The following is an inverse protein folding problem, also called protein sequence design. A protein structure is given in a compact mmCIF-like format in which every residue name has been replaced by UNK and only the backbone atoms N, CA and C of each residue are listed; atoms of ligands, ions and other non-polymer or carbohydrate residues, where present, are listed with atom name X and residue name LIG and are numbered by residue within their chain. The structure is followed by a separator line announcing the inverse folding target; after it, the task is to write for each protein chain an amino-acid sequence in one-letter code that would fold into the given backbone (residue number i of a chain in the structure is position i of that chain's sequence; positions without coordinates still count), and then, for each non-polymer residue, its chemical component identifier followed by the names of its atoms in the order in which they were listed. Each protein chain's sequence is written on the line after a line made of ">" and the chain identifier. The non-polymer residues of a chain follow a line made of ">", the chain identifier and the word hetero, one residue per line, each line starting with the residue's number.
data_IF_670675568077
#
_entry.id   IF_670675568077
#
_cell.length_a   1.000
_cell.length_b   1.000
_cell.length_c   1.000
_cell.angle_alpha   90.00
_cell.angle_beta   90.00
_cell.angle_gamma   90.00
#
_symmetry.space_group_name_H-M   'P 1'
#
loop_
_entity.id
_entity.type
_entity.pdbx_description
1 polymer ?
#
# COMPACT_ATOMS: atom_id res chain seq x y z
N UNK A 1 -17.15 -0.42 18.65
CA UNK A 1 -16.77 -0.29 17.22
C UNK A 1 -17.65 -1.03 16.04
N UNK A 2 -18.90 -0.18 15.81
CA UNK A 2 -19.55 -1.24 14.77
C UNK A 2 -19.55 -1.01 12.75
N UNK A 3 -18.51 -0.97 12.45
CA UNK A 3 -18.27 -0.95 11.04
C UNK A 3 -17.32 -2.03 10.71
N UNK A 4 -17.47 -2.70 10.96
CA UNK A 4 -17.02 -4.31 10.57
C UNK A 4 -16.74 -4.73 8.87
N UNK A 5 -18.01 -4.28 8.44
CA UNK A 5 -17.82 -4.31 6.72
C UNK A 5 -17.13 -2.88 5.89
N UNK A 6 -17.11 -1.96 6.22
CA UNK A 6 -16.47 -0.96 6.25
C UNK A 6 -14.77 -1.42 6.11
N UNK A 7 -14.20 -1.72 7.54
CA UNK A 7 -13.13 -2.03 7.40
C UNK A 7 -12.64 -3.87 6.41
N UNK A 8 -13.17 -4.09 6.32
CA UNK A 8 -12.76 -5.21 5.60
C UNK A 8 -12.64 -4.80 4.40
N UNK A 9 -13.78 -3.75 3.56
CA UNK A 9 -13.71 -3.44 2.22
C UNK A 9 -11.82 -2.53 2.32
N UNK A 10 -12.00 -1.75 3.22
CA UNK A 10 -10.87 -0.90 3.36
C UNK A 10 -9.57 -1.90 2.98
N UNK A 11 -9.59 -3.08 3.93
CA UNK A 11 -8.78 -3.92 4.18
C UNK A 11 -8.05 -4.50 3.02
N UNK A 12 -9.14 -4.90 2.68
CA UNK A 12 -9.55 -5.98 0.89
C UNK A 12 -8.82 -4.66 -0.08
N UNK A 13 -8.78 -3.51 0.09
CA UNK A 13 -8.77 -2.48 -1.16
C UNK A 13 -6.87 -2.36 -0.90
N UNK A 14 -6.63 -2.66 0.74
CA UNK A 14 -5.00 -2.19 0.32
C UNK A 14 -4.54 -3.74 -0.07
N UNK A 15 -5.07 -4.38 0.31
CA UNK A 15 -4.30 -5.85 -0.08
C UNK A 15 -4.28 -5.85 -1.84
N UNK A 16 -5.61 -5.75 -2.26
CA UNK A 16 -5.41 -5.15 -3.83
C UNK A 16 -4.45 -4.58 -4.36
N UNK A 17 -4.45 -3.33 -4.03
CA UNK A 17 -3.22 -2.50 -4.28
C UNK A 17 -1.82 -2.87 -4.11
N UNK A 18 -1.06 -3.62 -3.20
CA UNK A 18 -0.51 -3.67 -2.69
C UNK A 18 0.10 -5.03 -4.21
N UNK A 19 -1.02 -6.23 -4.06
CA UNK A 19 -0.39 -7.07 -5.26
C UNK A 19 -0.25 -6.61 -6.48
N UNK A 20 -1.14 -5.47 -6.66
CA UNK A 20 -1.14 -4.82 -8.22
C UNK A 20 0.59 -4.17 -8.32
N UNK A 21 0.72 -3.26 -7.07
CA UNK A 21 2.63 -3.33 -7.11
C UNK A 21 3.33 -4.34 -7.13
N UNK A 22 3.31 -5.17 -6.40
CA UNK A 22 3.94 -6.34 -6.57
C UNK A 22 4.22 -7.08 -8.21
N UNK A 23 3.01 -7.08 -9.01
CA UNK A 23 3.16 -7.68 -10.58
C UNK A 23 4.15 -6.86 -11.02
N UNK A 24 3.57 -5.05 -11.08
CA UNK A 24 4.57 -4.43 -11.50
C UNK A 24 5.91 -4.48 -11.25
N UNK A 25 6.13 -4.49 -10.15
CA UNK A 25 7.72 -4.71 -9.42
C UNK A 25 8.04 -5.68 -10.65
N UNK A 26 7.74 -7.05 -10.39
CA UNK A 26 7.59 -8.30 -11.21
C UNK A 26 8.50 -8.11 -12.53
N UNK A 27 7.38 -7.20 -13.20
CA UNK A 27 7.11 -7.00 -14.71
C UNK A 27 8.51 -5.56 -15.03
N UNK A 28 9.03 -5.56 -13.93
CA UNK A 28 10.46 -4.70 -14.37
C UNK A 28 10.29 -3.22 -13.98
N UNK A 29 8.83 -2.80 -14.60
CA UNK A 29 8.42 -1.76 -14.58
C UNK A 29 8.39 -0.67 -13.49
N UNK A 30 9.82 0.31 -13.45
CA UNK A 30 9.99 1.41 -12.51
C UNK A 30 9.20 2.21 -12.74
N UNK A 31 8.85 3.04 -13.44
CA UNK A 31 7.99 4.01 -13.78
C UNK A 31 6.56 3.69 -13.40
N UNK A 32 6.18 2.51 -13.47
CA UNK A 32 4.51 2.13 -12.95
C UNK A 32 4.52 2.25 -11.98
N UNK A 33 5.40 1.53 -10.85
CA UNK A 33 5.87 1.11 -9.66
C UNK A 33 5.94 2.11 -9.18
N UNK A 34 6.44 3.27 -9.17
CA UNK A 34 6.60 4.79 -8.56
C UNK A 34 5.15 5.03 -8.56
N UNK A 35 4.37 5.14 -10.07
CA UNK A 35 3.14 5.92 -9.78
C UNK A 35 2.18 4.69 -8.60
N UNK A 36 2.28 3.67 -9.04
CA UNK A 36 1.55 2.93 -7.98
C UNK A 36 1.64 3.27 -6.58
N UNK A 37 3.06 3.14 -6.23
CA UNK A 37 3.72 3.80 -4.49
C UNK A 37 2.75 4.75 -4.00
N UNK A 38 3.11 6.11 -4.68
CA UNK A 38 2.33 7.32 -4.74
C UNK A 38 0.79 6.77 -4.34
N UNK A 39 -0.04 6.10 -5.11
CA UNK A 39 -1.26 5.97 -4.76
C UNK A 39 -1.79 5.17 -3.71
N UNK A 40 -0.86 3.82 -3.40
CA UNK A 40 -1.13 3.02 -2.51
C UNK A 40 -0.52 3.99 -1.03
N UNK A 41 0.66 4.67 -0.78
CA UNK A 41 0.83 5.79 0.56
C UNK A 41 -0.15 6.09 0.91
N UNK A 42 -1.28 6.92 -0.36
CA UNK A 42 -2.61 7.83 -0.20
C UNK A 42 -3.27 6.89 0.48
N UNK A 43 -3.66 5.46 0.12
CA UNK A 43 -4.54 4.98 0.71
C UNK A 43 -4.41 4.30 2.04
N UNK A 44 -3.11 3.91 2.85
CA UNK A 44 -2.87 3.60 3.65
C UNK A 44 -2.91 4.45 4.65
N UNK A 45 -2.11 6.12 4.66
CA UNK A 45 -2.21 7.56 5.30
C UNK A 45 -3.51 7.40 5.64
N UNK A 46 -4.53 7.57 4.57
CA UNK A 46 -6.12 7.56 4.84
C UNK A 46 -6.13 6.25 6.07
N UNK A 47 -6.33 5.38 6.18
CA UNK A 47 -6.87 4.06 6.88
C UNK A 47 -5.99 4.51 8.39
N UNK A 48 -4.82 4.80 8.29
CA UNK A 48 -4.11 5.59 9.46
C UNK A 48 -4.68 6.39 10.22
N UNK A 49 -5.30 7.05 9.26
CA UNK A 49 -6.04 8.58 9.94
C UNK A 49 -7.79 7.69 10.81
N UNK A 50 -8.32 7.01 9.67
CA UNK A 50 -9.35 6.52 10.21
C UNK A 50 -9.44 5.26 11.21
N UNK A 51 -7.95 5.17 11.96
CA UNK A 51 -7.51 4.04 12.98
C UNK A 51 -7.73 2.26 12.73
N UNK A 52 -7.50 2.45 11.37
CA UNK A 52 -8.03 1.17 11.07
C UNK A 52 -7.00 0.25 11.11
N UNK A 53 -5.95 1.04 10.85
CA UNK A 53 -4.15 -0.06 10.33
C UNK A 53 -3.35 1.07 11.54
N UNK A 54 -2.67 0.66 12.49
CA UNK A 54 -1.61 1.67 12.85
C UNK A 54 -0.57 2.70 11.91
N UNK A 55 0.05 3.36 12.77
CA UNK A 55 0.79 4.76 11.79
C UNK A 55 2.26 4.08 11.72
N UNK A 56 2.66 3.52 12.44
CA UNK A 56 3.90 2.51 12.39
C UNK A 56 3.92 1.44 11.45
N UNK A 57 2.82 1.17 11.20
CA UNK A 57 2.12 -0.38 10.78
C UNK A 57 2.46 0.26 9.03
N UNK A 58 1.71 1.31 8.67
CA UNK A 58 1.48 1.87 7.45
C UNK A 58 3.10 2.31 7.13
N UNK A 59 4.35 2.78 7.89
CA UNK A 59 5.48 3.56 7.59
C UNK A 59 6.20 2.48 7.81
N UNK A 60 5.87 0.99 8.13
CA UNK A 60 6.85 -0.20 7.63
C UNK A 60 7.03 -0.31 6.19
N UNK A 61 5.15 -0.40 6.08
CA UNK A 61 4.67 -1.02 5.01
C UNK A 61 5.37 0.39 3.63
N UNK A 62 5.69 1.21 3.74
CA UNK A 62 5.89 1.98 2.72
C UNK A 62 7.17 2.15 2.44
N UNK A 63 7.95 1.69 3.65
CA UNK A 63 9.50 1.72 3.38
C UNK A 63 9.69 -0.20 3.04
N UNK A 64 9.38 -0.79 3.62
CA UNK A 64 9.29 -2.12 2.64
C UNK A 64 9.14 -2.16 1.39
N UNK A 65 8.57 -1.55 0.63
CA UNK A 65 8.05 -1.48 -1.00
C UNK A 65 8.70 -0.51 -1.77
N UNK A 66 9.10 0.85 -0.98
CA UNK A 66 9.78 2.13 -1.90
C UNK A 66 11.34 0.91 -1.83
N UNK A 67 11.97 0.08 -0.67
CA UNK A 67 13.04 -0.86 -0.85
C UNK A 67 13.09 -1.63 -1.89
N UNK A 68 12.00 -2.18 -1.91
CA UNK A 68 11.70 -3.25 -3.25
C UNK A 68 11.80 -2.73 -4.35
N UNK A 69 11.14 -1.21 -5.12
CA UNK A 69 12.05 -0.69 -6.43
C UNK A 69 12.80 -0.24 -6.17
N UNK A 70 13.62 0.49 -5.51
CA UNK A 70 14.63 0.91 -5.68
C UNK A 70 15.83 0.15 -5.42
N UNK A 71 15.67 -1.09 -5.25
CA UNK A 71 16.56 -2.73 -5.94
C UNK A 71 16.44 -2.57 -7.56
N UNK A 72 15.09 -2.61 -7.68
CA UNK A 72 15.17 -2.82 -9.29
C UNK A 72 15.73 -1.43 -10.01
N UNK A 73 16.17 -0.27 -9.52
CA UNK A 73 17.07 0.90 -10.39
C UNK A 73 18.45 -0.12 -10.22
#
# INVERSE_FOLDING_TARGET
>A
IRNKKQNIQIKNKIKKAIKKLENAIASGNAEESKKLLSSLTKILQTSSRKKIIHKNAVSRKIAQLSKKINKLK
#
